data_IF_246914960648
#
_entry.id   IF_246914960648
#
_cell.length_a   1.000
_cell.length_b   1.000
_cell.length_c   1.000
_cell.angle_alpha   90.00
_cell.angle_beta   90.00
_cell.angle_gamma   90.00
#
_symmetry.space_group_name_H-M   'P 1'
#
loop_
_entity.id
_entity.type
_entity.pdbx_description
1 polymer ?
#
# COMPACT_ATOMS: atom_id res chain seq x y z
N UNK A 1 -7.13 -21.00 -3.08
CA UNK A 1 -7.64 -19.98 -2.82
C UNK A 1 -8.38 -19.07 -2.00
N UNK A 2 -7.99 -18.07 -1.27
CA UNK A 2 -7.58 -17.45 0.17
C UNK A 2 -8.76 -16.43 -0.09
N UNK A 3 -9.00 -15.85 -1.47
CA UNK A 3 -9.65 -14.36 -1.40
C UNK A 3 -11.13 -15.45 -2.63
N UNK A 4 -11.38 -16.36 -2.71
CA UNK A 4 -12.20 -16.80 -3.63
C UNK A 4 -13.40 -15.98 -3.52
N UNK A 5 -13.88 -15.55 -4.63
CA UNK A 5 -15.03 -14.51 -4.40
C UNK A 5 -15.39 -12.75 -4.15
N UNK A 6 -14.21 -12.82 -3.24
CA UNK A 6 -13.47 -11.46 -2.38
C UNK A 6 -13.87 -10.47 -3.83
N UNK A 7 -14.29 -9.19 -3.39
CA UNK A 7 -14.15 -7.76 -4.07
C UNK A 7 -12.68 -6.67 -3.34
N UNK A 8 -11.73 -6.56 -4.21
CA UNK A 8 -10.55 -6.30 -3.60
C UNK A 8 -10.27 -5.00 -4.33
N UNK A 9 -10.48 -3.51 -3.76
CA UNK A 9 -9.48 -2.53 -4.46
C UNK A 9 -8.17 -2.53 -4.22
N UNK A 10 -6.96 -2.12 -4.90
CA UNK A 10 -5.96 -1.84 -4.94
C UNK A 10 -5.57 -0.65 -5.23
N UNK A 11 -5.19 0.39 -4.55
CA UNK A 11 -4.58 1.70 -4.86
C UNK A 11 -3.20 1.36 -4.96
N UNK A 12 -2.75 2.23 -6.35
CA UNK A 12 -0.95 1.81 -6.89
C UNK A 12 -0.80 0.83 -6.86
N UNK A 13 -1.89 -0.25 -7.75
CA UNK A 13 -2.08 -1.77 -7.76
C UNK A 13 -1.14 -1.74 -9.41
N UNK A 14 -0.70 -0.74 -9.97
CA UNK A 14 -0.49 -1.22 -11.79
C UNK A 14 1.16 -1.47 -11.22
N UNK A 15 2.05 -1.28 -10.68
CA UNK A 15 3.67 -1.52 -10.33
C UNK A 15 3.38 -2.02 -9.19
N UNK A 16 5.12 -2.20 -9.20
CA UNK A 16 5.80 -2.40 -7.87
C UNK A 16 5.43 -3.99 -7.16
N UNK A 17 5.14 -3.41 -5.79
CA UNK A 17 4.34 -4.31 -4.89
C UNK A 17 2.75 -4.43 -4.74
N UNK A 18 2.15 -3.18 -5.72
CA UNK A 18 0.59 -3.16 -6.25
C UNK A 18 0.50 -4.05 -7.08
N UNK A 19 1.52 -4.02 -7.69
CA UNK A 19 1.06 -5.49 -9.08
C UNK A 19 1.18 -6.54 -8.98
N UNK A 20 2.37 -7.07 -8.16
CA UNK A 20 2.52 -8.31 -7.61
C UNK A 20 1.36 -8.52 -6.57
N UNK A 21 1.11 -7.75 -5.98
CA UNK A 21 -0.34 -8.32 -5.18
C UNK A 21 -1.35 -8.56 -5.55
N UNK A 22 -1.36 -7.39 -6.64
CA UNK A 22 -2.95 -7.83 -8.18
C UNK A 22 -3.08 -9.02 -8.67
N UNK A 23 -1.60 -9.39 -8.66
CA UNK A 23 -1.37 -10.77 -10.04
C UNK A 23 -1.78 -11.52 -8.83
N UNK A 24 -1.23 -11.41 -7.55
CA UNK A 24 -1.37 -12.59 -6.81
C UNK A 24 -2.88 -12.78 -6.42
N UNK A 25 -3.68 -12.24 -6.14
CA UNK A 25 -4.98 -12.09 -5.64
C UNK A 25 -5.73 -12.23 -6.47
N UNK A 26 -5.33 -12.37 -7.59
CA UNK A 26 -6.16 -12.61 -8.67
C UNK A 26 -6.08 -14.64 -9.03
N UNK A 27 -4.87 -14.74 -8.67
CA UNK A 27 -5.21 -16.18 -8.39
C UNK A 27 -5.32 -16.77 -7.67
N UNK A 28 -5.58 -16.31 -6.35
CA UNK A 28 -6.21 -16.43 -4.99
C UNK A 28 -7.61 -16.60 -5.33
N UNK A 29 -7.81 -16.23 -6.18
CA UNK A 29 -9.65 -15.74 -6.56
C UNK A 29 -10.48 -14.41 -6.48
N UNK A 30 -9.82 -13.74 -6.17
CA UNK A 30 -10.63 -12.09 -6.15
C UNK A 30 -11.00 -11.73 -7.18
N UNK A 31 -11.62 -10.60 -7.13
CA UNK A 31 -12.35 -9.78 -7.95
C UNK A 31 -11.64 -8.33 -7.81
N UNK A 32 -10.76 -7.92 -9.01
CA UNK A 32 -9.69 -6.94 -8.35
C UNK A 32 -10.32 -5.38 -9.18
N UNK A 33 -10.35 -4.78 -8.55
CA UNK A 33 -10.66 -3.21 -8.79
C UNK A 33 -8.99 -2.42 -8.97
N UNK A 34 -8.37 -1.91 -9.70
CA UNK A 34 -7.06 -1.63 -9.74
C UNK A 34 -6.97 -0.61 -10.17
N UNK A 35 -6.73 0.72 -8.47
CA UNK A 35 -6.94 2.24 -8.69
C UNK A 35 -5.56 2.90 -9.23
N UNK A 36 -4.95 3.09 -9.87
CA UNK A 36 -3.46 3.82 -10.10
C UNK A 36 -3.80 4.89 -11.63
N UNK A 37 -2.54 6.12 -11.01
CA UNK A 37 -2.83 7.16 -12.24
C UNK A 37 -2.10 6.84 -13.24
N UNK A 38 -0.97 5.13 -13.80
CA UNK A 38 -0.33 5.24 -14.76
C UNK A 38 -1.19 4.36 -15.40
N UNK A 39 -2.18 4.94 -16.50
CA UNK A 39 -2.96 3.92 -17.45
C UNK A 39 -2.62 2.87 -18.41
N UNK A 40 -1.09 3.14 -18.89
CA UNK A 40 -0.63 1.97 -19.33
C UNK A 40 -0.15 0.88 -18.96
N UNK A 41 0.49 1.30 -17.56
CA UNK A 41 0.96 0.00 -16.69
C UNK A 41 -0.51 -0.92 -16.02
N UNK A 42 -1.54 0.40 -15.86
CA UNK A 42 -3.08 -0.35 -15.33
C UNK A 42 -3.24 -1.17 -16.19
N UNK A 43 -3.49 -1.03 -17.46
CA UNK A 43 -4.24 -1.76 -18.37
C UNK A 43 -3.11 -3.03 -18.43
N UNK A 44 -2.08 -2.63 -18.40
CA UNK A 44 -0.95 -3.79 -18.58
C UNK A 44 -1.35 -4.79 -17.68
N UNK A 45 -1.43 -4.55 -16.40
CA UNK A 45 -1.64 -5.26 -15.10
C UNK A 45 -2.98 -5.95 -15.62
N UNK A 46 -4.31 -5.16 -15.75
CA UNK A 46 -5.22 -5.79 -16.01
C UNK A 46 -5.13 -6.58 -17.01
N UNK A 47 -4.73 -6.52 -17.97
CA UNK A 47 -4.82 -7.76 -19.16
C UNK A 47 -3.95 -8.59 -19.12
N UNK A 48 -2.59 -8.64 -18.10
CA UNK A 48 -2.03 -9.70 -17.88
C UNK A 48 -3.09 -10.72 -16.28
N UNK A 49 -3.64 -9.97 -15.57
CA UNK A 49 -4.82 -10.56 -15.18
C UNK A 49 -5.51 -11.70 -15.76
N UNK A 50 -6.28 -10.75 -16.66
CA UNK A 50 -7.30 -11.65 -17.48
C UNK A 50 -6.90 -12.82 -18.61
N UNK A 51 -5.30 -12.53 -18.81
CA UNK A 51 -4.87 -13.58 -19.52
C UNK A 51 -4.99 -15.05 -18.94
N UNK A 52 -4.45 -15.05 -17.64
CA UNK A 52 -3.98 -15.60 -16.64
C UNK A 52 -5.42 -16.57 -16.27
N UNK A 53 -6.74 -15.89 -16.51
CA UNK A 53 -8.23 -16.48 -16.02
C UNK A 53 -8.40 -15.90 -14.92
N UNK A 54 -8.40 -14.11 -14.30
CA UNK A 54 -8.30 -13.64 -13.33
C UNK A 54 -9.58 -12.87 -13.66
N UNK A 55 -9.64 -11.89 -12.77
CA UNK A 55 -11.10 -10.95 -12.86
C UNK A 55 -10.20 -9.59 -12.42
N UNK A 56 -10.23 -8.83 -13.01
CA UNK A 56 -9.61 -7.35 -12.82
C UNK A 56 -10.26 -6.53 -13.81
N UNK A 57 -10.55 -5.15 -13.14
CA UNK A 57 -11.10 -4.07 -14.17
C UNK A 57 -9.81 -2.98 -13.51
N UNK A 58 -9.32 -1.80 -14.39
CA UNK A 58 -8.77 -0.89 -13.90
C UNK A 58 -9.53 0.61 -14.26
N UNK A 59 -9.01 1.19 -12.78
CA UNK A 59 -9.31 3.06 -13.06
C UNK A 59 -8.59 3.69 -13.23
N UNK A 60 -8.28 4.39 -14.06
CA UNK A 60 -7.29 5.85 -13.77
C UNK A 60 -7.60 6.54 -12.48
N UNK A 61 -6.56 6.47 -11.57
CA UNK A 61 -7.25 7.54 -10.48
C UNK A 61 -6.05 8.01 -9.86
N UNK A 62 -6.00 10.13 -9.94
CA UNK A 62 -5.22 10.08 -9.04
C UNK A 62 -5.76 10.49 -7.35
N UNK A 63 -5.33 9.31 -6.67
CA UNK A 63 -6.44 8.95 -5.36
C UNK A 63 -5.98 10.00 -4.48
N UNK A 64 -4.62 11.49 -4.72
CA UNK A 64 -4.56 12.46 -4.18
C UNK A 64 -6.38 13.50 -4.53
N UNK A 65 -6.60 13.67 -5.21
CA UNK A 65 -8.04 13.80 -5.38
C UNK A 65 -9.28 13.29 -5.09
N UNK A 66 -10.00 13.98 -3.98
CA UNK A 66 -10.93 13.46 -4.03
C UNK A 66 -12.60 13.08 -4.90
N UNK A 67 -12.18 13.84 -6.03
CA UNK A 67 -13.59 13.91 -7.00
C UNK A 67 -12.69 12.20 -7.85
N UNK A 68 -11.73 12.04 -8.17
CA UNK A 68 -11.43 11.08 -8.58
C UNK A 68 -11.66 9.70 -7.81
N UNK A 69 -11.17 9.46 -6.65
CA UNK A 69 -11.65 8.44 -5.82
C UNK A 69 -12.85 8.16 -5.52
N UNK A 70 -13.50 9.71 -5.42
CA UNK A 70 -14.87 9.25 -4.96
C UNK A 70 -15.75 8.43 -6.40
N UNK A 71 -15.12 9.00 -7.40
CA UNK A 71 -15.97 8.09 -8.52
C UNK A 71 -15.23 6.70 -8.95
N UNK A 72 -14.43 6.65 -8.95
CA UNK A 72 -13.75 5.02 -9.23
C UNK A 72 -14.28 4.30 -8.18
N UNK A 73 -13.98 4.62 -6.54
CA UNK A 73 -15.38 3.82 -5.60
C UNK A 73 -16.73 3.54 -6.38
N UNK A 74 -16.98 4.80 -6.73
CA UNK A 74 -18.23 4.41 -6.71
C UNK A 74 -18.39 3.42 -8.13
N UNK A 75 -17.86 3.80 -8.85
CA UNK A 75 -17.74 2.68 -10.10
C UNK A 75 -17.86 1.31 -9.52
N UNK A 76 -16.42 1.13 -9.03
CA UNK A 76 -16.23 -0.11 -8.48
C UNK A 76 -17.29 -0.74 -7.69
N UNK A 77 -18.24 -0.36 -6.66
CA UNK A 77 -19.30 -0.37 -5.80
C UNK A 77 -20.89 -0.76 -7.22
N UNK A 78 -20.95 0.04 -7.86
CA UNK A 78 -21.72 -0.37 -9.11
C UNK A 78 -21.63 -1.90 -9.98
N UNK A 79 -19.84 -2.25 -10.18
CA UNK A 79 -20.27 -3.20 -10.74
C UNK A 79 -19.38 -4.49 -9.92
N UNK A 80 -19.28 -4.17 -8.37
CA UNK A 80 -19.00 -5.21 -7.72
C UNK A 80 -20.22 -5.86 -6.62
N UNK A 81 -21.20 -4.38 -6.17
CA UNK A 81 -22.43 -4.81 -5.60
C UNK A 81 -21.22 -4.12 -3.71
N UNK A 82 -20.24 -4.91 -3.05
CA UNK A 82 -19.57 -4.68 -2.31
C UNK A 82 -17.77 -4.41 -2.36
N UNK A 83 -16.91 -4.44 -1.73
CA UNK A 83 -15.85 -4.59 -1.24
C UNK A 83 -15.53 -4.87 -0.16
N UNK A 84 -15.06 -5.93 0.48
CA UNK A 84 -14.40 -6.87 0.80
C UNK A 84 -12.75 -7.06 1.51
N UNK A 85 -12.29 -6.33 0.45
CA UNK A 85 -10.36 -6.08 0.76
C UNK A 85 -10.51 -4.80 0.21
N UNK A 86 -9.89 -3.93 1.09
CA UNK A 86 -8.77 -2.27 0.55
C UNK A 86 -7.21 -2.93 1.28
N UNK A 87 -6.41 -2.56 -0.32
CA UNK A 87 -4.57 -2.75 -0.17
C UNK A 87 -4.98 -1.11 -0.66
N UNK A 88 -4.75 -0.40 0.43
CA UNK A 88 -4.19 1.16 0.17
C UNK A 88 -2.87 1.48 -0.01
N UNK A 89 -2.23 1.31 -0.71
CA UNK A 89 -1.05 1.07 -1.30
C UNK A 89 -0.31 2.22 -1.90
N UNK A 90 -0.72 3.04 -2.52
CA UNK A 90 -0.58 4.23 -3.81
C UNK A 90 0.56 5.36 -2.25
N UNK A 91 1.38 5.62 -3.08
CA UNK A 91 2.62 6.15 -1.87
C UNK A 91 3.72 6.99 -3.06
N UNK A 92 4.36 7.70 -2.53
CA UNK A 92 5.40 8.42 -2.96
C UNK A 92 6.90 8.70 -2.02
N UNK A 93 8.01 9.10 -2.00
CA UNK A 93 9.49 9.72 -1.45
C UNK A 93 9.58 10.69 -1.89
N UNK A 94 10.34 11.70 -1.40
CA UNK A 94 11.37 12.53 -2.10
C UNK A 94 12.44 12.17 -0.86
N UNK A 95 13.72 11.90 -1.64
CA UNK A 95 14.71 11.76 -0.57
C UNK A 95 15.38 13.76 -0.72
N UNK A 96 15.68 14.19 0.47
CA UNK A 96 16.11 16.04 0.33
C UNK A 96 16.32 16.00 1.97
N UNK A 97 17.63 16.79 2.26
CA UNK A 97 17.67 16.84 3.54
C UNK A 97 16.61 17.84 3.43
N UNK A 98 16.22 18.24 5.27
CA UNK A 98 14.76 18.27 5.88
C UNK A 98 14.78 19.90 5.37
N UNK A 99 16.03 20.74 5.66
CA UNK A 99 16.41 22.17 5.70
C UNK A 99 16.27 22.75 4.26
N UNK A 100 16.16 21.60 3.10
CA UNK A 100 16.34 22.02 1.92
C UNK A 100 14.88 21.49 1.28
N UNK A 101 13.73 20.66 2.06
CA UNK A 101 12.39 20.66 2.03
C UNK A 101 11.04 22.12 1.56
N UNK A 102 11.04 21.62 0.94
CA UNK A 102 9.77 22.98 0.47
C UNK A 102 8.60 22.62 0.58
N UNK A 103 7.53 23.98 0.48
CA UNK A 103 6.28 23.41 1.15
C UNK A 103 5.56 22.94 -0.23
N UNK A 104 6.00 22.44 -1.23
CA UNK A 104 5.81 21.81 -2.01
C UNK A 104 6.20 20.37 -2.24
N UNK A 105 7.44 20.39 -1.59
CA UNK A 105 7.59 18.87 -1.42
C UNK A 105 7.01 18.40 -0.52
N UNK A 106 6.43 18.94 0.73
CA UNK A 106 5.35 18.65 1.97
C UNK A 106 4.21 18.64 1.48
N UNK A 107 3.43 19.40 0.88
CA UNK A 107 2.04 19.20 0.30
C UNK A 107 1.96 18.11 -1.01
N UNK A 108 3.07 17.81 -1.90
CA UNK A 108 3.16 17.00 -2.39
C UNK A 108 3.12 15.19 -1.56
N UNK A 109 3.98 15.28 -0.77
CA UNK A 109 4.07 13.69 0.47
C UNK A 109 2.60 13.91 0.78
N UNK A 110 2.63 15.04 1.71
CA UNK A 110 0.81 14.52 2.26
C UNK A 110 0.08 14.37 1.72
N UNK A 111 -0.21 14.74 0.41
CA UNK A 111 -1.18 14.67 -0.54
C UNK A 111 -1.26 13.07 -1.18
N UNK A 112 0.11 12.86 -1.53
CA UNK A 112 -0.35 11.25 -1.92
C UNK A 112 -0.20 10.58 -1.11
N UNK A 113 0.63 10.49 0.22
CA UNK A 113 0.86 9.72 1.14
C UNK A 113 -0.12 9.80 2.15
N UNK A 114 -0.79 10.40 2.34
CA UNK A 114 -1.58 10.81 3.80
C UNK A 114 -3.39 11.08 3.50
N UNK A 115 -3.18 12.39 2.27
CA UNK A 115 -4.45 12.66 1.91
C UNK A 115 -5.57 11.09 1.20
N UNK A 116 -4.58 10.91 0.22
CA UNK A 116 -4.74 9.41 -0.04
C UNK A 116 -5.50 8.52 0.39
N UNK A 117 -5.00 8.33 1.46
CA UNK A 117 -5.01 7.27 2.01
C UNK A 117 -6.25 7.69 3.20
N UNK A 118 -6.61 8.49 3.74
CA UNK A 118 -7.55 9.02 4.11
C UNK A 118 -9.18 8.85 3.34
N UNK A 119 -8.66 9.61 2.24
CA UNK A 119 -10.21 9.67 1.51
C UNK A 119 -10.64 8.40 0.90
N UNK A 120 -9.64 7.41 0.33
CA UNK A 120 -9.57 6.10 0.14
C UNK A 120 -10.76 5.28 1.45
N UNK A 121 -9.94 5.07 2.52
CA UNK A 121 -10.68 4.53 3.53
C UNK A 121 -11.75 5.54 4.13
N UNK A 122 -11.98 6.48 4.12
CA UNK A 122 -13.04 7.79 3.90
C UNK A 122 -14.64 7.25 3.63
N UNK A 123 -13.55 6.91 2.62
CA UNK A 123 -15.23 6.46 1.01
C UNK A 123 -15.24 4.60 0.92
N UNK A 124 -14.32 3.83 1.58
CA UNK A 124 -14.37 2.53 1.77
C UNK A 124 -15.16 2.11 2.93
N UNK A 125 -14.88 2.89 4.23
CA UNK A 125 -15.40 2.13 5.34
C UNK A 125 -16.93 2.07 5.30
N UNK A 126 -17.74 3.19 4.95
CA UNK A 126 -19.16 3.40 4.98
C UNK A 126 -19.90 1.89 4.64
N UNK A 127 -18.56 1.55 2.85
CA UNK A 127 -19.48 0.13 2.28
C UNK A 127 -19.22 -1.01 3.24
N UNK A 128 -17.85 -1.30 3.50
CA UNK A 128 -17.60 -2.38 4.33
C UNK A 128 -18.63 -2.36 5.40
N UNK A 129 -18.99 -1.30 6.31
CA UNK A 129 -20.29 -1.05 7.57
C UNK A 129 -21.27 -2.02 6.62
N UNK A 130 -21.93 -1.79 5.57
CA UNK A 130 -23.42 -1.98 5.38
C UNK A 130 -22.92 -3.68 4.93
N UNK A 131 -21.71 -3.83 4.34
CA UNK A 131 -21.38 -5.22 3.90
C UNK A 131 -21.48 -6.26 5.17
N UNK A 132 -21.34 -5.81 6.53
CA UNK A 132 -20.90 -6.64 7.50
C UNK A 132 -19.27 -6.78 7.98
N UNK A 133 -18.49 -5.47 7.27
CA UNK A 133 -17.43 -5.98 7.93
C UNK A 133 -16.22 -5.99 6.47
N UNK A 134 -14.59 -6.26 6.68
CA UNK A 134 -13.84 -6.11 5.57
C UNK A 134 -12.32 -5.93 6.11
N UNK A 135 -11.48 -6.44 5.49
CA UNK A 135 -9.91 -6.07 5.55
C UNK A 135 -9.29 -4.77 4.64
N UNK A 136 -9.18 -3.97 5.48
CA UNK A 136 -7.94 -3.16 4.98
C UNK A 136 -6.51 -3.44 5.16
N UNK A 137 -5.51 -3.17 4.36
CA UNK A 137 -4.12 -2.93 4.68
C UNK A 137 -3.61 -1.33 4.06
N UNK A 138 -2.61 -0.48 4.87
CA UNK A 138 -2.38 0.33 4.91
C UNK A 138 -0.92 0.10 4.82
N UNK A 139 -0.05 0.55 3.84
CA UNK A 139 1.10 0.51 2.95
C UNK A 139 2.27 1.48 4.06
N UNK A 140 2.56 1.48 4.95
CA UNK A 140 3.60 2.47 6.07
C UNK A 140 4.89 2.51 5.30
N UNK A 141 6.06 2.12 5.90
CA UNK A 141 7.14 1.87 6.27
C UNK A 141 7.99 1.61 7.77
N UNK A 142 9.34 0.79 7.36
CA UNK A 142 9.82 1.08 8.48
C UNK A 142 10.18 2.77 8.96
N UNK A 143 10.14 3.41 7.97
CA UNK A 143 9.95 4.82 7.99
C UNK A 143 9.14 5.06 9.02
N UNK A 144 8.00 4.60 9.45
CA UNK A 144 6.42 5.08 9.91
C UNK A 144 7.09 5.18 11.61
N UNK A 145 8.13 4.81 12.13
CA UNK A 145 8.60 4.16 13.08
C UNK A 145 10.09 4.24 13.88
N UNK A 146 10.66 4.34 12.80
CA UNK A 146 12.63 4.62 12.46
C UNK A 146 12.47 6.08 11.76
N UNK A 147 13.41 6.78 11.91
CA UNK A 147 13.93 7.93 11.39
C UNK A 147 14.97 7.48 10.55
N UNK A 148 14.91 7.80 9.19
CA UNK A 148 16.04 7.92 8.82
C UNK A 148 16.47 9.31 7.63
N UNK A 149 17.91 9.47 7.86
CA UNK A 149 18.20 10.74 6.80
C UNK A 149 18.02 10.85 5.66
N UNK A 150 17.64 11.98 4.83
CA UNK A 150 16.77 12.62 3.90
C UNK A 150 15.47 12.11 3.59
N UNK A 151 15.11 11.23 4.61
CA UNK A 151 13.47 11.12 4.58
C UNK A 151 12.18 11.76 5.36
N UNK A 152 12.82 12.69 5.73
CA UNK A 152 12.17 13.22 7.38
C UNK A 152 10.27 13.26 7.01
N UNK A 153 10.33 13.63 5.36
CA UNK A 153 8.90 14.63 5.28
C UNK A 153 8.02 13.31 4.44
N UNK A 154 9.06 11.91 4.47
CA UNK A 154 7.95 10.29 3.83
C UNK A 154 7.93 9.81 5.19
N UNK A 155 9.12 9.84 6.59
CA UNK A 155 8.67 9.37 7.87
C UNK A 155 8.08 9.83 8.28
N UNK A 156 7.18 11.04 8.32
CA UNK A 156 6.12 12.03 8.88
C UNK A 156 5.11 11.22 8.35
N UNK A 157 4.67 11.18 7.13
CA UNK A 157 3.52 10.78 6.27
C UNK A 157 3.63 9.44 6.78
N UNK A 158 4.44 8.33 6.91
CA UNK A 158 4.34 6.47 7.12
C UNK A 158 3.98 6.73 8.23
N UNK A 159 4.32 7.38 9.41
CA UNK A 159 3.49 7.31 10.31
C UNK A 159 2.56 8.04 10.95
N UNK A 160 2.21 8.90 10.08
CA UNK A 160 0.57 9.23 10.25
C UNK A 160 -0.28 8.54 9.21
N UNK A 161 0.09 7.32 8.52
CA UNK A 161 -0.31 6.18 8.02
C UNK A 161 -0.43 5.15 8.84
N UNK A 162 0.32 5.08 9.37
CA UNK A 162 0.81 3.91 10.64
C UNK A 162 -0.32 4.23 11.69
N UNK A 163 -0.30 5.73 12.11
CA UNK A 163 -2.01 5.83 13.23
C UNK A 163 -3.31 5.53 12.56
N UNK A 164 -3.05 5.99 11.16
CA UNK A 164 -3.83 5.77 10.95
C UNK A 164 -5.15 4.48 10.76
N UNK A 165 -4.05 3.55 10.99
CA UNK A 165 -4.49 2.41 10.26
C UNK A 165 -4.79 1.78 12.20
N UNK A 166 -4.08 2.26 13.14
CA UNK A 166 -4.27 1.76 14.54
C UNK A 166 -5.77 2.25 14.91
N UNK A 167 -5.93 3.30 14.38
CA UNK A 167 -7.15 4.16 14.83
C UNK A 167 -8.40 3.55 14.12
N UNK A 168 -8.87 3.13 13.17
CA UNK A 168 -9.33 2.68 11.97
C UNK A 168 -9.76 0.82 12.45
N UNK A 169 -8.62 0.48 13.02
CA UNK A 169 -8.57 -0.76 13.90
C UNK A 169 -9.41 -1.02 15.13
N UNK A 170 -9.24 0.44 15.72
CA UNK A 170 -9.55 0.09 16.95
C UNK A 170 -11.73 0.96 17.07
N UNK A 171 -11.88 2.00 16.02
CA UNK A 171 -13.05 2.47 15.96
C UNK A 171 -14.08 1.54 15.45
N UNK A 172 -13.69 0.69 14.67
CA UNK A 172 -14.56 -0.12 13.64
C UNK A 172 -14.33 -1.70 13.70
N UNK A 173 -13.74 -2.05 14.92
CA UNK A 173 -13.80 -3.94 15.43
C UNK A 173 -14.62 -4.26 15.91
N UNK A 174 -15.94 -3.87 16.38
CA UNK A 174 -17.20 -4.33 17.04
C UNK A 174 -17.98 -4.53 15.47
N UNK A 175 -17.58 -3.75 14.51
CA UNK A 175 -18.09 -3.62 12.83
C UNK A 175 -17.70 -4.50 12.18
N UNK A 176 -16.63 -5.49 12.77
CA UNK A 176 -15.68 -6.29 11.58
C UNK A 176 -14.96 -6.37 10.77
N UNK A 177 -14.41 -4.87 11.07
CA UNK A 177 -13.65 -4.09 10.17
C UNK A 177 -12.00 -4.19 10.70
N UNK A 178 -11.08 -5.21 9.89
CA UNK A 178 -9.89 -4.73 10.50
C UNK A 178 -9.03 -3.86 9.84
N UNK A 179 -8.11 -3.25 10.59
CA UNK A 179 -6.88 -2.55 9.34
C UNK A 179 -5.60 -2.70 10.39
N UNK A 180 -4.73 -2.91 9.33
CA UNK A 180 -3.78 -3.34 9.77
C UNK A 180 -2.47 -2.62 8.86
N UNK A 181 -1.41 -2.67 8.94
CA UNK A 181 -0.80 -1.58 8.15
C UNK A 181 0.95 -2.79 7.54
N UNK A 182 1.31 -2.64 6.46
CA UNK A 182 2.97 -2.93 6.46
C UNK A 182 3.78 -2.13 6.87
N UNK A 183 4.79 -2.59 6.87
CA UNK A 183 6.26 -2.18 6.86
C UNK A 183 7.28 -2.51 6.48
N UNK A 184 7.41 -2.09 5.02
CA UNK A 184 8.40 -3.03 4.48
C UNK A 184 9.77 -2.39 4.35
N UNK A 185 10.69 -3.12 4.38
CA UNK A 185 12.10 -2.60 4.12
C UNK A 185 12.87 -2.01 2.62
N UNK A 186 13.66 -2.52 2.25
CA UNK A 186 14.09 -2.07 0.42
C UNK A 186 12.97 -3.23 -0.12
N UNK A 187 12.36 -2.70 -0.66
CA UNK A 187 12.11 -3.51 -2.09
C UNK A 187 12.25 -3.62 -3.39
N UNK A 188 12.75 -4.97 -4.25
CA UNK A 188 13.20 -4.29 -5.62
C UNK A 188 12.14 -4.47 -6.13
N UNK A 189 11.72 -2.94 -6.64
CA UNK A 189 10.80 -2.18 -7.07
C UNK A 189 11.21 -1.21 -8.19
N UNK A 190 10.87 -0.47 -8.85
CA UNK A 190 11.14 0.94 -9.80
C UNK A 190 11.03 1.90 -8.82
N UNK A 191 10.26 2.49 -7.56
CA UNK A 191 10.12 2.79 -6.88
C UNK A 191 11.40 2.52 -5.98
N UNK A 192 11.62 1.71 -5.52
CA UNK A 192 12.79 1.63 -4.36
C UNK A 192 14.07 1.78 -4.75
N UNK A 193 14.35 1.01 -6.00
CA UNK A 193 15.52 1.09 -6.37
C UNK A 193 15.93 2.64 -7.09
N UNK A 194 14.77 3.43 -7.14
CA UNK A 194 14.82 4.72 -7.39
C UNK A 194 15.16 5.67 -6.18
N UNK A 195 14.74 5.39 -4.89
CA UNK A 195 14.90 5.65 -3.91
C UNK A 195 16.75 5.22 -3.42
N UNK A 196 16.75 4.21 -3.83
CA UNK A 196 18.55 3.91 -2.99
C UNK A 196 19.01 5.12 -4.54
N UNK A 197 18.88 5.30 -5.30
CA UNK A 197 19.90 5.81 -6.62
C UNK A 197 20.00 7.61 -6.29
N UNK A 198 18.59 7.85 -5.23
CA UNK A 198 18.12 9.31 -5.01
C UNK A 198 19.15 9.46 -3.75
N UNK A 199 19.08 8.23 -2.68
CA UNK A 199 19.98 8.58 -1.79
C UNK A 199 21.42 8.32 -1.84
N UNK A 200 22.21 7.83 -2.67
CA UNK A 200 23.31 7.71 -3.28
C UNK A 200 23.86 8.86 -3.54
N UNK A 201 23.23 9.68 -4.28
CA UNK A 201 23.09 11.04 -5.27
C UNK A 201 23.73 11.68 -4.27
N UNK A 202 22.89 11.92 -3.16
CA UNK A 202 23.03 12.52 -1.70
C UNK A 202 24.36 12.39 -0.87
N UNK A 203 25.02 10.92 -1.29
CA UNK A 203 26.48 10.76 -0.73
C UNK A 203 26.06 9.49 0.54
N UNK A 204 25.27 9.21 1.09
CA UNK A 204 24.49 8.12 1.62
C UNK A 204 25.33 6.63 0.91
N UNK A 205 26.57 6.59 0.13
CA UNK A 205 27.33 5.42 -0.71
C UNK A 205 26.82 4.15 -0.06
N UNK A 206 25.52 4.18 -0.80
CA UNK A 206 24.56 2.75 -0.92
C UNK A 206 25.80 1.75 -1.28
N UNK A 207 25.50 0.55 -0.40
CA UNK A 207 26.65 -0.57 -0.63
C UNK A 207 25.32 -2.09 -0.30
N UNK A 208 25.60 -2.95 -1.24
CA UNK A 208 24.72 -3.99 -0.55
C UNK A 208 25.04 -4.73 0.91
N UNK A 209 26.31 -4.75 1.75
CA UNK A 209 27.16 -5.05 2.35
C UNK A 209 26.74 -4.45 3.76
N UNK A 210 26.04 -3.30 3.50
CA UNK A 210 25.04 -2.38 4.51
C UNK A 210 23.96 -3.29 4.47
N UNK A 211 23.07 -2.90 3.57
CA UNK A 211 21.97 -3.80 3.22
C UNK A 211 22.08 -5.12 4.04
N UNK A 212 23.05 -5.77 3.84
CA UNK A 212 22.98 -7.15 3.95
C UNK A 212 22.94 -7.24 5.97
N UNK A 213 23.79 -6.17 6.36
CA UNK A 213 24.07 -5.73 7.98
C UNK A 213 22.75 -5.81 8.29
N UNK A 214 22.04 -5.14 7.66
CA UNK A 214 20.21 -4.31 8.45
C UNK A 214 19.37 -5.73 8.59
N UNK A 215 19.06 -5.56 7.12
CA UNK A 215 18.11 -6.38 6.09
C UNK A 215 18.46 -7.74 5.40
N UNK A 216 20.01 -7.82 5.59
CA UNK A 216 20.69 -8.95 4.88
C UNK A 216 20.29 -9.20 3.19
N UNK A 217 18.99 -9.14 2.42
CA UNK A 217 19.11 -8.37 1.30
C UNK A 217 17.76 -7.99 1.07
N UNK A 218 17.44 -7.79 -0.49
CA UNK A 218 16.88 -6.83 -0.78
C UNK A 218 15.13 -7.63 -1.13
N UNK A 219 14.07 -7.11 -0.45
CA UNK A 219 13.08 -7.58 -0.57
C UNK A 219 12.38 -8.03 -2.58
N UNK A 220 12.20 -9.03 -2.29
CA UNK A 220 11.36 -9.17 -3.92
C UNK A 220 9.38 -8.56 -3.54
N UNK A 221 8.84 -8.04 -4.30
CA UNK A 221 7.78 -7.53 -4.41
C UNK A 221 6.70 -8.55 -3.77
N UNK A 222 6.97 -9.80 -4.67
CA UNK A 222 5.72 -11.21 -4.08
C UNK A 222 6.44 -11.51 -2.81
N UNK A 223 7.24 -11.49 -2.08
CA UNK A 223 7.37 -11.41 -0.28
C UNK A 223 6.21 -10.69 0.20
N UNK A 224 6.14 -9.51 -0.49
CA UNK A 224 5.16 -8.04 0.52
C UNK A 224 3.99 -8.83 0.14
N UNK A 225 3.77 -8.90 -1.33
CA UNK A 225 2.27 -9.74 -1.74
C UNK A 225 1.88 -10.87 -1.24
N UNK A 226 2.70 -11.75 -0.10
CA UNK A 226 1.96 -12.66 0.07
C UNK A 226 1.84 -12.53 2.22
N UNK A 227 2.39 -11.18 2.24
CA UNK A 227 1.94 -10.75 3.38
C UNK A 227 0.71 -10.04 3.72
N UNK A 228 0.63 -9.15 2.53
CA UNK A 228 -0.79 -8.31 1.92
C UNK A 228 -2.22 -9.50 1.84
N UNK A 229 -1.54 -10.72 1.28
CA UNK A 229 -2.43 -12.04 1.20
C UNK A 229 -3.28 -12.64 2.29
N UNK A 230 -1.86 -12.57 3.52
CA UNK A 230 -2.38 -12.83 4.92
C UNK A 230 -3.37 -12.52 5.43
N UNK A 231 -2.82 -10.93 5.67
CA UNK A 231 -3.53 -10.14 5.70
C UNK A 231 -5.21 -9.57 5.07
N UNK A 232 -5.24 -9.90 4.16
CA UNK A 232 -6.40 -9.73 3.51
C UNK A 232 -7.23 -10.91 3.43
N UNK A 233 -6.70 -11.93 4.21
CA UNK A 233 -7.49 -13.16 3.92
C UNK A 233 -8.51 -13.66 5.28
N UNK A 234 -9.04 -14.55 5.28
CA UNK A 234 -9.01 -15.13 6.64
C UNK A 234 -8.78 -15.56 7.76
N UNK A 235 -7.27 -15.80 7.18
CA UNK A 235 -6.33 -16.68 8.08
C UNK A 235 -6.00 -15.71 9.48
N UNK A 236 -6.30 -14.22 9.24
CA UNK A 236 -5.49 -13.09 9.74
C UNK A 236 -7.29 -12.36 10.70
N UNK A 237 -8.10 -12.98 10.75
CA UNK A 237 -9.23 -12.76 11.79
C UNK A 237 -9.27 -11.84 12.76
N UNK A 238 -8.15 -12.30 13.73
CA UNK A 238 -7.83 -11.88 14.92
C UNK A 238 -6.50 -11.41 14.88
N UNK A 239 -6.07 -10.84 13.84
CA UNK A 239 -4.82 -9.36 13.64
C UNK A 239 -5.73 -8.40 13.58
N UNK A 240 -5.50 -7.40 13.67
CA UNK A 240 -6.31 -5.70 13.94
C UNK A 240 -4.84 -4.87 14.58
N UNK A 241 -5.02 -3.64 14.06
CA UNK A 241 -4.36 -2.50 14.45
C UNK A 241 -2.92 -2.84 14.85
N UNK A 242 -2.09 -3.93 13.75
CA UNK A 242 -0.38 -4.14 13.74
C UNK A 242 -0.15 -3.70 12.89
N UNK A 243 1.08 -2.94 13.19
CA UNK A 243 2.41 -2.86 12.13
C UNK A 243 3.40 -4.19 11.95
N UNK A 244 2.99 -4.73 10.54
CA UNK A 244 3.95 -6.09 10.53
C UNK A 244 5.13 -5.45 9.39
N UNK A 245 6.65 -5.46 10.05
CA UNK A 245 7.23 -5.47 9.32
C UNK A 245 7.62 -6.72 8.32
N UNK A 246 7.88 -5.91 6.93
CA UNK A 246 8.63 -6.99 5.93
C UNK A 246 10.12 -6.71 5.66
N UNK A 247 10.91 -6.39 6.30
CA UNK A 247 12.47 -6.20 6.68
C UNK A 247 13.48 -6.89 6.90
N UNK A 248 12.93 -8.01 6.78
CA UNK A 248 13.93 -9.31 7.84
C UNK A 248 14.61 -9.37 9.23
N UNK A 249 13.94 -8.26 9.90
CA UNK A 249 14.85 -8.27 10.82
C UNK A 249 15.83 -6.41 11.36
N UNK A 250 15.21 -5.88 9.98
CA UNK A 250 15.96 -4.56 10.34
C UNK A 250 15.26 -3.68 11.54
N UNK A 251 13.92 -3.12 11.49
CA UNK A 251 13.40 -2.91 12.41
C UNK A 251 13.53 -3.37 13.58
N UNK A 252 13.69 -4.56 14.14
CA UNK A 252 13.93 -5.11 15.31
C UNK A 252 15.74 -5.20 15.60
N UNK A 253 16.17 -5.10 14.60
CA UNK A 253 17.89 -4.48 15.05
C UNK A 253 18.08 -3.17 15.19
N UNK A 254 17.96 -3.27 16.75
CA UNK A 254 18.55 -1.66 16.91
C UNK A 254 19.19 -1.09 16.34
#
# INVERSE_FOLDING_TARGET
MKLKGKKVVITGGASGMGKATSELFAREGAYLAILDINEQEGQETQNAIIKSGGKAVFYKTDVSKSSEVHNSINEVVKFFGEINVLFNHAGTIIVKPLHDSTESDYNYLMDINVRSAFLVCNKVVPIMLKSGGGSIIITSSIGGEKGFALESLYCMTKGAVLQLARSIAVEYRDNGIRCNAICPGFVKTNHGLREIKELDEQGQNWNEEDLKNVQGRICSPEEVASTVLFLASDESRFVNGQALYIDNGWYSKG
#
